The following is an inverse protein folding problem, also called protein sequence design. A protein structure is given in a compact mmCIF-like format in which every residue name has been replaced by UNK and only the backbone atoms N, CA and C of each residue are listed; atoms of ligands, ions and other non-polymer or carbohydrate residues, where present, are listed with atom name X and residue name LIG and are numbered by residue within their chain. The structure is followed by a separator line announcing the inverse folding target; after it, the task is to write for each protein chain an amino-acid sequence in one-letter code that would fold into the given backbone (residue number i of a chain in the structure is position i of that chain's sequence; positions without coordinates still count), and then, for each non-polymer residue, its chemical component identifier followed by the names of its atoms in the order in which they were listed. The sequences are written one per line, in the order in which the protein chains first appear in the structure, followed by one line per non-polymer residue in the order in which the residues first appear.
data_IF_114784816601
#
_entry.id   IF_114784816601
#
_cell.length_a   1.000
_cell.length_b   1.000
_cell.length_c   1.000
_cell.angle_alpha   90.00
_cell.angle_beta   90.00
_cell.angle_gamma   90.00
#
_symmetry.space_group_name_H-M   'P 1'
#
loop_
_entity.id
_entity.type
_entity.pdbx_description
1 polymer ?
#
# COMPACT_ATOMS: atom_id res chain seq x y z
N UNK A 1 7.59 -8.29 3.51
CA UNK A 1 7.08 -9.12 2.56
C UNK A 1 7.66 -8.15 0.82
N UNK A 2 7.94 -9.20 -0.30
CA UNK A 2 8.27 -9.10 -1.21
C UNK A 2 7.22 -8.26 -2.21
N UNK A 3 7.29 -7.00 -2.69
CA UNK A 3 6.54 -6.09 -3.60
C UNK A 3 5.91 -7.34 -4.48
N UNK A 4 5.67 -8.53 -4.70
CA UNK A 4 4.99 -9.56 -5.48
C UNK A 4 3.76 -9.94 -4.86
N UNK A 5 4.61 -10.42 -3.17
CA UNK A 5 3.51 -10.72 -2.28
C UNK A 5 2.58 -9.66 -1.45
N UNK A 6 3.31 -8.52 -1.72
CA UNK A 6 2.38 -7.64 -1.60
C UNK A 6 1.24 -7.11 -2.31
N UNK A 7 1.25 -6.93 -3.57
CA UNK A 7 0.90 -6.59 -4.76
C UNK A 7 -0.65 -7.83 -4.54
N UNK A 8 -0.50 -9.36 -4.18
CA UNK A 8 -0.62 -10.29 -4.29
C UNK A 8 -2.13 -9.87 -3.09
N UNK A 9 -1.44 -9.79 -1.73
CA UNK A 9 -2.59 -9.21 -1.08
C UNK A 9 -3.11 -8.07 -0.95
N UNK A 10 -2.58 -7.34 -1.13
CA UNK A 10 -3.36 -6.12 -1.62
C UNK A 10 -4.54 -5.94 -1.83
N UNK A 11 -5.94 -5.65 -1.60
CA UNK A 11 -7.37 -5.11 -1.67
C UNK A 11 -7.26 -4.05 -3.11
N UNK A 12 -7.92 -4.74 -4.15
CA UNK A 12 -8.29 -3.45 -5.18
C UNK A 12 -7.98 -2.15 -5.03
N UNK A 13 -9.11 -1.86 -3.51
CA UNK A 13 -8.24 -0.12 -2.93
C UNK A 13 -8.15 0.11 -2.31
N UNK A 14 -6.86 -0.44 -2.27
CA UNK A 14 -5.43 -0.43 -0.98
C UNK A 14 -4.35 0.17 -1.98
N UNK A 15 -3.45 0.32 -1.42
CA UNK A 15 -1.80 0.84 -1.67
C UNK A 15 -0.93 0.01 -1.10
N UNK A 16 0.07 -0.01 -1.27
CA UNK A 16 1.64 -0.42 -0.76
C UNK A 16 2.19 0.46 -0.57
N UNK A 17 3.00 0.36 -0.17
CA UNK A 17 4.54 1.23 0.43
C UNK A 17 5.11 -0.04 0.61
N UNK A 18 6.58 1.07 1.13
CA UNK A 18 8.00 0.41 1.80
C UNK A 18 7.52 1.23 3.01
N UNK A 19 8.27 0.40 4.22
CA UNK A 19 8.48 0.71 5.38
C UNK A 19 9.40 1.64 5.71
N UNK A 20 10.35 1.44 4.84
CA UNK A 20 11.60 2.78 4.69
C UNK A 20 11.27 4.13 3.90
N UNK A 21 10.20 4.05 3.26
CA UNK A 21 9.81 5.58 2.26
C UNK A 21 7.93 5.63 2.24
N UNK A 22 7.56 5.90 4.10
CA UNK A 22 6.18 5.55 4.11
C UNK A 22 5.48 6.41 3.24
N UNK A 23 5.95 7.76 3.00
CA UNK A 23 5.51 8.81 2.15
C UNK A 23 4.90 8.56 0.84
N UNK A 24 5.73 7.61 -0.01
CA UNK A 24 5.58 7.18 -1.47
C UNK A 24 4.06 5.91 -1.53
N UNK A 25 3.14 5.78 -1.48
CA UNK A 25 2.38 4.62 -1.93
C UNK A 25 2.08 4.90 -2.94
N UNK A 26 1.93 3.42 -3.69
CA UNK A 26 1.25 2.86 -4.74
C UNK A 26 0.25 2.41 -4.70
N UNK A 27 -1.46 3.03 -5.37
CA UNK A 27 -2.52 2.61 -5.55
C UNK A 27 -2.96 1.66 -6.46
N UNK A 28 -3.41 0.34 -5.82
CA UNK A 28 -3.54 -0.60 -6.82
C UNK A 28 -4.86 -0.60 -7.70
N UNK A 29 -5.70 0.34 -7.46
CA UNK A 29 -6.95 0.64 -8.82
C UNK A 29 -6.38 1.49 -9.64
N UNK A 30 -5.25 1.91 -9.59
CA UNK A 30 -4.40 3.08 -10.59
C UNK A 30 -4.43 2.14 -12.19
N UNK A 31 -4.82 2.57 -13.36
CA UNK A 31 -4.73 2.22 -14.77
C UNK A 31 -3.36 1.34 -14.91
N UNK A 32 -2.43 1.69 -14.49
CA UNK A 32 -1.18 1.44 -14.48
C UNK A 32 -0.64 0.23 -13.74
N UNK A 33 -0.32 -0.61 -13.87
CA UNK A 33 0.41 -1.81 -12.90
C UNK A 33 1.09 -1.39 -12.07
N UNK A 34 1.28 -1.86 -10.47
CA UNK A 34 1.97 -0.85 -9.36
C UNK A 34 3.50 -1.24 -10.33
N UNK A 35 3.84 -3.00 -10.93
CA UNK A 35 4.94 -3.09 -11.04
C UNK A 35 5.62 -2.10 -11.96
N UNK A 36 5.00 -1.79 -13.05
CA UNK A 36 5.35 -1.33 -13.74
C UNK A 36 5.83 0.55 -13.05
N UNK A 37 5.42 0.89 -11.99
CA UNK A 37 5.54 1.92 -11.26
C UNK A 37 6.41 2.48 -10.27
N UNK A 38 7.34 1.05 -10.20
CA UNK A 38 7.82 1.15 -9.01
C UNK A 38 9.40 0.70 -9.19
N UNK A 39 10.01 1.98 -9.24
CA UNK A 39 11.80 1.69 -9.66
C UNK A 39 12.23 0.18 -9.07
N UNK A 40 13.35 -0.14 -9.91
CA UNK A 40 13.96 -1.20 -9.84
C UNK A 40 14.21 -1.81 -8.45
N UNK A 41 15.10 -0.71 -7.68
CA UNK A 41 15.75 -0.83 -6.56
C UNK A 41 14.57 -1.05 -5.71
N UNK A 42 13.59 -0.45 -5.54
CA UNK A 42 12.53 -0.86 -5.19
C UNK A 42 11.97 -2.29 -4.87
N UNK A 43 11.48 -2.73 -6.18
CA UNK A 43 11.35 -4.19 -6.63
C UNK A 43 11.63 -5.15 -6.37
N UNK A 44 12.80 -5.43 -5.94
CA UNK A 44 13.94 -6.18 -5.22
C UNK A 44 13.89 -6.04 -3.62
N UNK A 45 13.02 -5.22 -2.51
CA UNK A 45 12.92 -4.86 -1.59
C UNK A 45 12.03 -6.16 -1.08
N UNK A 46 12.29 -6.24 0.17
CA UNK A 46 11.22 -7.34 1.29
C UNK A 46 11.11 -6.48 2.11
N UNK A 47 10.70 -5.10 2.23
CA UNK A 47 10.10 -4.53 3.30
C UNK A 47 8.93 -3.72 2.87
N UNK A 48 7.62 -4.06 1.80
CA UNK A 48 6.94 -3.72 1.55
C UNK A 48 5.54 -4.13 2.76
N UNK A 49 4.64 -3.26 2.67
CA UNK A 49 3.49 -3.44 3.41
C UNK A 49 2.10 -3.17 3.01
N UNK A 50 0.76 -3.30 3.37
CA UNK A 50 -0.53 -2.89 2.39
C UNK A 50 -1.15 -2.15 3.17
N UNK A 51 -1.64 -0.35 2.56
CA UNK A 51 -1.97 0.24 3.77
C UNK A 51 -3.09 0.49 3.30
N UNK A 52 -4.62 0.00 4.58
CA UNK A 52 -5.69 0.59 3.77
C UNK A 52 -6.46 1.63 4.57
N UNK A 53 -6.63 1.94 3.67
CA UNK A 53 -7.43 3.43 4.05
C UNK A 53 -8.57 3.71 4.82
N UNK A 54 -9.33 2.40 4.50
CA UNK A 54 -10.79 2.01 5.55
C UNK A 54 -10.18 2.30 7.01
N UNK A 55 -9.18 1.79 7.34
CA UNK A 55 -8.59 1.09 9.10
C UNK A 55 -8.76 2.70 9.35
N UNK A 56 -7.96 3.67 8.87
CA UNK A 56 -7.92 5.02 9.63
C UNK A 56 -9.15 5.56 9.54
N UNK A 57 -10.24 5.34 8.65
CA UNK A 57 -11.57 5.95 8.37
C UNK A 57 -12.00 5.57 9.43
N UNK A 58 -11.95 4.11 9.67
CA UNK A 58 -12.92 3.60 11.12
C UNK A 58 -12.42 4.13 12.62
N UNK A 59 -10.98 4.17 12.01
CA UNK A 59 -10.52 4.92 13.54
C UNK A 59 -10.93 6.16 13.91
N UNK A 60 -11.29 7.05 12.62
CA UNK A 60 -11.59 8.89 12.46
C UNK A 60 -13.23 8.30 13.35
N UNK A 61 -13.84 8.11 12.51
CA UNK A 61 -14.94 7.82 13.18
C UNK A 61 -15.63 7.00 14.35
N UNK A 62 -15.02 7.10 14.78
CA UNK A 62 -14.75 5.89 16.57
C UNK A 62 -14.85 7.05 17.18
N UNK A 63 -13.68 8.21 16.96
CA UNK A 63 -13.25 9.13 17.59
C UNK A 63 -14.28 9.86 17.76
N UNK A 64 -14.78 10.38 16.34
CA UNK A 64 -16.01 11.27 16.93
C UNK A 64 -17.19 11.19 17.28
N UNK A 65 -17.36 9.62 17.65
CA UNK A 65 -18.57 9.37 18.07
C UNK A 65 -18.71 9.16 19.81
N UNK A 66 -16.99 9.46 20.10
CA UNK A 66 -17.12 9.84 21.60
C UNK A 66 -17.47 11.10 22.44
#
# INVERSE_FOLDING_TARGET
MKLEDAIKTCHVRSAIFRKSKPDKRYWKNHQTPIIERVPIEDIVADDWEEYDPRDDDDTSLFMYND
#
